data_IF_669476282831
#
_entry.id   IF_669476282831
#
_cell.length_a   1.000
_cell.length_b   1.000
_cell.length_c   1.000
_cell.angle_alpha   90.00
_cell.angle_beta   90.00
_cell.angle_gamma   90.00
#
_symmetry.space_group_name_H-M   'P 1'
#
loop_
_entity.id
_entity.type
_entity.pdbx_description
1 polymer ?
#
# COMPACT_ATOMS: atom_id res chain seq x y z
N UNK A 1 5.59 -2.91 2.96
CA UNK A 1 4.98 -3.56 1.92
C UNK A 1 4.81 -4.69 2.27
N UNK A 2 4.03 -5.88 1.66
CA UNK A 2 4.12 -7.18 2.16
C UNK A 2 5.17 -7.75 0.90
N UNK A 3 5.62 -8.91 1.33
CA UNK A 3 6.19 -9.70 0.35
C UNK A 3 5.22 -10.57 -0.64
N UNK A 4 5.34 -10.40 -1.81
CA UNK A 4 4.51 -10.77 -2.85
C UNK A 4 3.46 -11.69 -2.59
N UNK A 5 4.02 -12.73 -2.21
CA UNK A 5 2.98 -14.05 -1.90
C UNK A 5 2.02 -13.43 -0.54
N UNK A 6 2.39 -12.91 0.49
CA UNK A 6 1.59 -12.27 1.28
C UNK A 6 0.41 -11.85 0.80
N UNK A 7 1.53 -10.30 0.03
CA UNK A 7 0.27 -9.77 -0.51
C UNK A 7 -0.71 -10.44 -1.39
N UNK A 8 -0.32 -11.22 -2.41
CA UNK A 8 -1.85 -12.47 -2.97
C UNK A 8 -2.70 -12.62 -2.10
N UNK A 9 -2.07 -13.17 -0.73
CA UNK A 9 -3.01 -13.58 0.23
C UNK A 9 -3.79 -12.91 0.86
N UNK A 10 -2.90 -11.32 1.02
CA UNK A 10 -4.21 -10.85 1.73
C UNK A 10 -5.20 -10.28 0.66
N UNK A 11 -4.49 -9.99 -0.66
CA UNK A 11 -5.89 -9.52 -1.43
C UNK A 11 -6.74 -10.63 -1.89
N UNK A 12 -6.59 -11.88 -2.09
CA UNK A 12 -7.76 -12.97 -1.87
C UNK A 12 -8.69 -12.77 -0.39
N UNK A 13 -7.93 -12.82 0.75
CA UNK A 13 -8.47 -12.11 1.89
C UNK A 13 -9.95 -11.20 1.97
N UNK A 14 -9.34 -10.00 1.02
CA UNK A 14 -10.09 -8.55 1.49
C UNK A 14 -10.99 -9.06 0.34
N UNK A 15 -10.62 -9.60 -0.62
CA UNK A 15 -12.05 -9.81 -1.81
C UNK A 15 -12.94 -10.91 -1.67
N UNK A 16 -12.75 -11.73 -0.40
CA UNK A 16 -13.95 -12.30 0.77
C UNK A 16 -15.42 -11.06 0.91
N UNK A 17 -16.45 -12.10 0.91
CA UNK A 17 -17.36 -10.95 1.39
C UNK A 17 -17.52 -10.32 2.77
N UNK A 18 -16.23 -11.34 3.96
CA UNK A 18 -16.54 -10.82 4.81
C UNK A 18 -15.41 -9.87 5.47
N UNK A 19 -14.20 -10.22 4.82
CA UNK A 19 -12.74 -9.42 4.49
C UNK A 19 -12.75 -8.14 4.48
N UNK A 20 -13.29 -8.06 3.17
CA UNK A 20 -13.48 -6.39 2.38
C UNK A 20 -14.61 -5.74 2.71
N UNK A 21 -15.65 -6.20 3.92
CA UNK A 21 -16.70 -5.28 4.83
C UNK A 21 -16.15 -5.20 6.10
N UNK A 22 -15.22 -5.29 6.79
CA UNK A 22 -14.11 -5.60 7.44
C UNK A 22 -13.22 -4.45 7.16
N UNK A 23 -12.82 -4.43 6.53
CA UNK A 23 -11.91 -3.31 5.94
C UNK A 23 -12.56 -1.96 5.76
N UNK A 24 -13.36 -1.90 4.93
CA UNK A 24 -13.77 -0.84 4.59
C UNK A 24 -14.62 -0.26 5.73
N UNK A 25 -14.86 -1.46 6.94
CA UNK A 25 -16.04 -0.53 7.96
C UNK A 25 -15.01 0.65 8.47
N UNK A 26 -13.87 0.66 8.64
CA UNK A 26 -12.85 1.37 9.66
C UNK A 26 -12.69 2.38 8.46
N UNK A 27 -12.85 3.83 9.02
CA UNK A 27 -13.15 5.40 8.74
C UNK A 27 -11.57 5.89 8.58
N UNK A 28 -10.50 5.16 9.13
CA UNK A 28 -9.30 5.26 8.64
C UNK A 28 -8.76 4.47 8.25
N UNK A 29 -8.99 3.43 7.34
CA UNK A 29 -8.32 2.95 6.65
C UNK A 29 -9.16 2.88 4.93
N UNK A 30 -8.69 2.83 3.79
CA UNK A 30 -9.26 2.89 2.55
C UNK A 30 -8.28 1.89 2.16
N UNK A 31 -9.20 0.69 1.32
CA UNK A 31 -8.49 -0.64 0.46
C UNK A 31 -8.96 0.00 -1.27
N UNK A 32 -7.79 0.23 -1.84
CA UNK A 32 -8.56 0.65 -3.59
C UNK A 32 -8.04 -0.78 -4.17
N UNK A 33 -8.44 -1.22 -5.40
CA UNK A 33 -8.42 -2.27 -6.46
C UNK A 33 -8.36 -1.74 -7.30
N UNK A 34 -7.44 -2.58 -8.35
CA UNK A 34 -6.93 -1.54 -9.75
C UNK A 34 -7.50 -3.12 -10.73
N UNK A 35 -8.25 -2.89 -11.69
CA UNK A 35 -9.32 -3.72 -12.27
C UNK A 35 -8.94 -3.43 -13.64
N UNK A 36 -9.47 -4.91 -14.74
CA UNK A 36 -8.74 -4.69 -15.99
C UNK A 36 -10.04 -5.54 -15.87
N UNK A 37 -11.20 -5.08 -16.73
CA UNK A 37 -12.48 -5.75 -17.03
C UNK A 37 -12.92 -6.26 -15.47
N UNK A 38 -13.13 -7.57 -15.35
CA UNK A 38 -13.71 -8.14 -14.17
C UNK A 38 -12.66 -8.57 -13.17
N UNK A 39 -11.61 -8.48 -13.98
CA UNK A 39 -10.56 -9.34 -12.96
C UNK A 39 -9.18 -8.14 -12.08
N UNK A 40 -9.35 -8.48 -11.33
CA UNK A 40 -8.56 -7.40 -10.19
C UNK A 40 -7.05 -7.93 -10.34
N UNK A 41 -6.48 -6.80 -10.50
CA UNK A 41 -4.59 -6.57 -11.08
C UNK A 41 -3.52 -6.17 -10.03
N UNK A 42 -4.30 -5.27 -9.41
CA UNK A 42 -3.87 -4.39 -8.06
C UNK A 42 -4.85 -4.03 -6.87
N UNK A 43 -3.86 -3.98 -5.71
CA UNK A 43 -4.33 -3.38 -4.82
C UNK A 43 -3.58 -2.95 -3.86
N UNK A 44 -4.14 -1.76 -3.06
CA UNK A 44 -3.46 -0.62 -2.32
C UNK A 44 -3.99 -0.56 -0.64
N UNK A 45 -3.69 -0.67 0.34
CA UNK A 45 -4.41 -0.28 1.52
C UNK A 45 -3.41 0.52 2.42
N UNK A 46 -4.07 1.53 2.67
CA UNK A 46 -3.92 2.56 3.65
C UNK A 46 -4.47 2.64 4.46
N UNK A 47 -3.58 3.52 5.41
CA UNK A 47 -4.12 3.87 6.61
C UNK A 47 -4.18 5.28 7.22
N UNK A 48 -4.87 5.70 8.24
CA UNK A 48 -4.16 7.25 8.62
C UNK A 48 -3.75 6.27 10.59
N UNK A 49 -2.81 7.20 10.59
CA UNK A 49 -2.32 7.23 12.35
C UNK A 49 -2.34 7.94 12.87
N UNK A 50 -3.04 8.39 13.66
CA UNK A 50 -3.39 9.72 14.55
C UNK A 50 -2.46 10.11 15.14
N UNK A 51 -0.95 9.98 15.09
CA UNK A 51 0.09 10.42 15.98
C UNK A 51 0.24 11.66 15.99
N UNK A 52 0.63 12.25 16.72
CA UNK A 52 0.91 13.73 17.33
C UNK A 52 -0.06 14.74 16.81
N UNK A 53 -0.28 15.67 16.56
CA UNK A 53 -1.15 16.75 16.18
C UNK A 53 -1.58 16.72 14.41
N UNK A 54 -0.41 15.97 13.81
CA UNK A 54 -0.68 15.93 12.23
C UNK A 54 -0.72 14.30 11.82
N UNK A 55 -1.42 13.70 11.56
CA UNK A 55 -2.12 12.11 10.75
C UNK A 55 -1.20 12.37 9.81
N UNK A 56 -0.02 10.77 10.28
CA UNK A 56 0.50 10.18 9.52
C UNK A 56 -0.66 9.31 8.28
N UNK A 57 -0.21 9.28 7.10
CA UNK A 57 -0.75 8.26 6.08
C UNK A 57 0.39 7.06 5.94
N UNK A 58 -0.14 5.65 5.92
CA UNK A 58 0.64 4.71 6.39
C UNK A 58 -0.06 4.07 5.17
N UNK A 59 0.87 3.45 3.85
CA UNK A 59 1.13 2.39 3.05
C UNK A 59 1.13 1.27 3.58
N UNK A 60 0.50 0.74 4.09
CA UNK A 60 0.11 -0.70 4.57
C UNK A 60 0.84 -1.79 3.15
N UNK A 61 -0.25 -1.82 2.27
CA UNK A 61 -0.11 -3.18 1.13
C UNK A 61 -0.15 -2.07 -0.20
N UNK A 62 0.76 -2.80 -1.00
CA UNK A 62 0.78 -2.38 -2.60
C UNK A 62 1.11 -3.80 -3.18
N UNK A 63 0.50 -4.25 -4.18
CA UNK A 63 0.18 -5.23 -4.42
C UNK A 63 -0.13 -5.11 -6.72
N UNK A 64 0.89 -4.99 -7.60
CA UNK A 64 0.32 -5.53 -8.69
C UNK A 64 0.40 -7.09 -9.22
N UNK A 65 -0.36 -7.52 -9.93
CA UNK A 65 -0.12 -8.99 -10.42
C UNK A 65 1.27 -8.77 -11.72
N UNK A 66 1.90 -9.68 -11.44
CA UNK A 66 3.04 -9.84 -12.11
C UNK A 66 2.50 -9.55 -13.60
N UNK A 67 1.84 -9.95 -14.20
CA UNK A 67 1.56 -10.32 -15.52
C UNK A 67 1.26 -8.87 -16.20
N UNK A 68 0.33 -7.53 -14.96
CA UNK A 68 0.05 -6.43 -15.38
C UNK A 68 1.24 -4.93 -14.71
N UNK A 69 2.17 -5.76 -14.42
CA UNK A 69 3.26 -4.59 -14.07
C UNK A 69 3.47 -4.03 -15.55
N UNK A 70 4.05 -2.41 -15.24
CA UNK A 70 4.18 -1.43 -16.60
C UNK A 70 3.42 -1.26 -17.11
N UNK A 71 2.37 -1.38 -16.37
CA UNK A 71 0.77 -0.50 -17.27
C UNK A 71 0.37 0.31 -16.45
N UNK A 72 0.86 0.82 -15.60
CA UNK A 72 0.72 1.91 -14.44
C UNK A 72 -0.47 1.69 -13.35
N UNK A 73 -0.53 0.45 -13.21
CA UNK A 73 -1.37 0.08 -12.30
C UNK A 73 -1.13 0.65 -10.94
N UNK A 74 -0.37 0.55 -10.63
CA UNK A 74 0.75 0.47 -9.51
C UNK A 74 0.96 1.99 -9.03
N UNK A 75 0.95 2.73 -10.15
CA UNK A 75 1.46 4.29 -9.67
C UNK A 75 -0.39 4.40 -10.07
N UNK A 76 -0.92 4.58 -10.30
CA UNK A 76 -3.06 4.95 -10.58
C UNK A 76 -3.05 5.01 -8.95
N UNK A 77 -3.39 3.51 -8.40
CA UNK A 77 -3.34 3.24 -7.37
C UNK A 77 -2.64 3.97 -5.84
N UNK A 78 -1.48 3.98 -5.83
CA UNK A 78 -0.73 5.15 -5.17
C UNK A 78 -1.03 6.22 -4.86
N UNK A 79 -1.17 7.05 -6.60
CA UNK A 79 -1.68 8.07 -6.61
C UNK A 79 -3.51 8.59 -6.13
N UNK A 80 -4.21 7.51 -6.27
CA UNK A 80 -5.27 7.46 -5.32
C UNK A 80 -5.42 7.63 -4.19
N UNK A 81 -4.59 6.88 -3.70
CA UNK A 81 -4.22 6.81 -1.85
C UNK A 81 -4.05 8.04 -1.23
N UNK A 82 -2.46 8.19 -2.21
CA UNK A 82 -2.23 9.96 -1.55
C UNK A 82 -3.07 11.12 -1.39
N UNK A 83 -3.67 10.75 -2.83
CA UNK A 83 -4.53 11.79 -2.79
C UNK A 83 -5.86 11.96 -1.60
N UNK A 84 -6.25 10.45 -1.25
CA UNK A 84 -6.88 10.52 0.15
C UNK A 84 -6.22 11.07 1.30
N UNK A 85 -5.00 10.28 1.39
CA UNK A 85 -4.47 10.63 2.72
C UNK A 85 -4.04 12.83 2.58
N UNK A 86 -4.12 13.34 1.71
CA UNK A 86 -4.12 14.55 1.96
C UNK A 86 -5.39 14.83 2.02
N UNK A 87 -6.90 14.34 1.75
CA UNK A 87 -8.27 15.00 2.17
C UNK A 87 -8.07 14.41 3.45
N UNK A 88 -7.65 13.71 3.84
CA UNK A 88 -8.03 12.78 5.25
C UNK A 88 -7.07 14.30 6.70
N UNK A 89 -6.22 14.91 6.05
CA UNK A 89 -5.57 15.96 7.11
C UNK A 89 -3.99 15.38 6.96
N UNK A 90 -3.43 14.07 6.11
CA UNK A 90 -2.02 14.11 6.47
C UNK A 90 -1.51 14.71 5.83
N UNK A 91 -0.26 15.24 6.31
CA UNK A 91 1.01 15.83 5.52
C UNK A 91 2.16 14.98 5.09
N UNK A 92 2.05 13.81 5.29
CA UNK A 92 3.43 12.84 4.47
C UNK A 92 2.68 11.55 5.14
N UNK A 93 3.11 11.27 4.26
CA UNK A 93 2.78 9.17 3.90
C UNK A 93 4.03 8.32 4.08
N UNK A 94 4.38 7.22 5.00
CA UNK A 94 5.13 6.35 4.76
C UNK A 94 4.83 5.17 4.61
N UNK A 95 6.03 4.58 3.87
CA UNK A 95 5.48 3.16 2.82
C UNK A 95 6.73 2.41 3.41
N UNK A 96 6.48 0.95 3.06
CA UNK A 96 7.84 0.19 3.76
C UNK A 96 8.25 -0.41 2.52
N UNK A 97 9.51 -0.74 2.46
CA UNK A 97 9.60 -1.72 0.94
C UNK A 97 10.57 -2.57 1.66
N UNK A 98 10.76 -3.89 1.41
CA UNK A 98 11.79 -5.03 2.10
C UNK A 98 12.67 -4.77 1.03
N UNK A 99 14.27 -5.29 1.73
CA UNK A 99 15.63 -5.49 1.01
C UNK A 99 15.06 -6.01 0.24
N UNK A 100 15.69 -5.52 -1.01
CA UNK A 100 15.91 -6.39 -2.58
C UNK A 100 14.31 -6.33 -3.26
N UNK A 101 13.43 -5.65 -2.78
CA UNK A 101 11.98 -5.35 -3.24
C UNK A 101 12.64 -4.14 -4.11
N UNK A 102 13.05 -4.77 -5.27
CA UNK A 102 13.50 -3.17 -6.11
C UNK A 102 11.81 -2.62 -7.12
N UNK A 103 11.55 -3.07 -6.87
CA UNK A 103 10.00 -2.70 -7.78
C UNK A 103 8.76 -1.64 -7.38
N UNK A 104 8.97 -1.98 -5.86
CA UNK A 104 8.21 -1.70 -4.75
C UNK A 104 9.19 0.17 -4.67
N UNK A 105 10.48 -0.43 -4.59
CA UNK A 105 11.14 0.96 -3.99
C UNK A 105 10.91 1.78 -5.20
N UNK A 106 11.31 1.19 -6.19
CA UNK A 106 11.54 2.04 -7.73
C UNK A 106 10.40 3.05 -7.58
N UNK A 107 8.72 2.17 -7.30
CA UNK A 107 7.36 2.64 -7.58
C UNK A 107 7.71 4.21 -6.96
N UNK A 108 8.04 3.63 -5.21
CA UNK A 108 8.26 4.74 -4.39
C UNK A 108 9.13 6.21 -4.48
N UNK A 109 10.37 5.67 -4.83
CA UNK A 109 10.79 6.80 -5.19
C UNK A 109 9.94 7.64 -6.56
N UNK A 110 9.61 7.15 -7.25
CA UNK A 110 8.94 7.52 -8.57
C UNK A 110 7.70 8.51 -8.13
N UNK A 111 7.43 8.04 -7.07
CA UNK A 111 6.31 8.54 -6.73
C UNK A 111 6.70 9.74 -5.83
N UNK A 112 8.07 9.80 -5.30
CA UNK A 112 8.76 11.16 -4.77
C UNK A 112 8.87 10.78 -3.26
N UNK A 113 8.86 9.51 -2.82
CA UNK A 113 9.84 8.81 -1.76
C UNK A 113 10.91 9.13 -1.24
N UNK A 114 11.13 9.12 -0.39
CA UNK A 114 12.60 9.11 0.41
C UNK A 114 12.59 8.18 1.46
N UNK A 115 13.52 7.69 1.44
CA UNK A 115 14.31 6.89 2.76
C UNK A 115 14.17 7.82 3.92
N UNK A 116 13.64 7.61 5.47
CA UNK A 116 13.79 8.55 6.60
C UNK A 116 13.63 7.63 7.64
N UNK A 117 13.93 6.13 7.51
CA UNK A 117 14.01 5.34 8.43
C UNK A 117 14.85 4.27 7.91
N UNK A 118 15.98 3.50 8.46
CA UNK A 118 16.55 2.08 8.51
C UNK A 118 16.19 1.65 9.73
N UNK A 119 15.43 0.35 9.75
CA UNK A 119 15.88 -0.40 10.41
C UNK A 119 16.62 -1.74 10.44
N UNK A 120 17.86 -1.91 11.59
CA UNK A 120 18.59 -2.46 11.76
C UNK A 120 18.44 -3.92 12.41
N UNK A 121 18.96 -5.17 11.37
CA UNK A 121 18.27 -6.11 12.51
C UNK A 121 19.53 -7.43 12.66
N UNK A 122 19.38 -8.04 13.95
CA UNK A 122 20.87 -8.80 13.85
C UNK A 122 19.61 -9.99 14.60
N UNK A 123 20.07 -11.09 13.76
CA UNK A 123 19.43 -12.62 14.68
C UNK A 123 20.39 -12.98 15.72
N UNK A 124 19.89 -13.53 16.82
CA UNK A 124 20.26 -14.00 17.90
C UNK A 124 20.57 -15.27 17.70
N UNK A 125 20.55 -16.11 16.48
CA UNK A 125 20.50 -17.81 16.24
C UNK A 125 21.34 -17.77 15.11
#
# INVERSE_FOLDING_TARGET
LFARRETGLLAKALLRPGGLSLVLSDSRRRVLVGAVGDIVVGLTVGRVDPVGEVPLGIVDALYVDPAHRGAGVGHALLDTLIEWFGESGCRSVDATALPGDRETKSLLEVAGFKARLVTMHRSLR
#
